data_IF_443983869724
#
_entry.id   IF_443983869724
#
_cell.length_a   1.000
_cell.length_b   1.000
_cell.length_c   1.000
_cell.angle_alpha   90.00
_cell.angle_beta   90.00
_cell.angle_gamma   90.00
#
_symmetry.space_group_name_H-M   'P 1'
#
loop_
_entity.id
_entity.type
_entity.pdbx_description
1 polymer ?
#
# COMPACT_ATOMS: atom_id res chain seq x y z
N UNK A 1 -33.89 -33.42 -37.24
CA UNK A 1 -33.70 -32.36 -35.69
C UNK A 1 -32.49 -32.88 -35.31
N UNK A 2 -31.85 -34.15 -35.46
CA UNK A 2 -30.65 -34.19 -34.97
C UNK A 2 -29.34 -33.24 -34.67
N UNK A 3 -29.24 -32.98 -35.89
CA UNK A 3 -27.73 -31.48 -35.87
C UNK A 3 -27.93 -30.18 -35.24
N UNK A 4 -29.10 -29.83 -35.01
CA UNK A 4 -29.58 -29.14 -33.85
C UNK A 4 -29.49 -28.82 -32.76
N UNK A 5 -29.93 -30.17 -31.95
CA UNK A 5 -29.71 -30.43 -30.55
C UNK A 5 -28.14 -30.67 -30.43
N UNK A 6 -27.34 -31.12 -31.32
CA UNK A 6 -25.89 -31.35 -31.33
C UNK A 6 -24.65 -29.64 -31.02
N UNK A 7 -25.64 -28.99 -31.93
CA UNK A 7 -24.96 -27.62 -32.30
C UNK A 7 -25.04 -26.64 -30.89
N UNK A 8 -26.45 -27.15 -30.30
CA UNK A 8 -26.71 -26.34 -29.06
C UNK A 8 -26.32 -26.99 -27.98
N UNK A 9 -26.08 -27.79 -28.04
CA UNK A 9 -24.66 -28.65 -27.08
C UNK A 9 -23.05 -28.22 -27.28
N UNK A 10 -22.70 -27.54 -27.88
CA UNK A 10 -21.20 -27.59 -28.44
C UNK A 10 -21.53 -26.33 -28.04
N UNK A 11 -22.53 -25.14 -28.45
CA UNK A 11 -22.21 -23.84 -28.39
C UNK A 11 -22.64 -23.83 -26.56
N UNK A 12 -23.23 -24.26 -25.79
CA UNK A 12 -23.75 -24.40 -24.37
C UNK A 12 -22.01 -24.90 -23.74
N UNK A 13 -21.37 -25.78 -24.42
CA UNK A 13 -20.12 -26.43 -23.51
C UNK A 13 -19.51 -25.49 -24.05
N UNK A 14 -19.27 -24.74 -25.05
CA UNK A 14 -17.93 -23.63 -25.10
C UNK A 14 -18.29 -22.25 -24.28
N UNK A 15 -19.75 -21.72 -23.98
CA UNK A 15 -20.00 -21.11 -23.76
C UNK A 15 -19.46 -21.13 -21.92
N UNK A 16 -19.98 -22.51 -21.29
CA UNK A 16 -19.21 -22.45 -19.93
C UNK A 16 -17.89 -22.31 -19.72
N UNK A 17 -16.78 -23.12 -20.58
CA UNK A 17 -15.80 -22.50 -20.38
C UNK A 17 -15.30 -21.29 -20.82
N UNK A 18 -15.73 -21.00 -21.27
CA UNK A 18 -15.58 -19.48 -21.85
C UNK A 18 -15.72 -18.42 -20.57
N UNK A 19 -16.83 -18.61 -20.29
CA UNK A 19 -17.82 -18.18 -18.33
C UNK A 19 -16.85 -18.22 -17.32
N UNK A 20 -16.15 -20.02 -17.55
CA UNK A 20 -15.63 -20.20 -16.41
C UNK A 20 -13.94 -19.69 -16.32
N UNK A 21 -12.94 -20.04 -17.55
CA UNK A 21 -12.28 -19.11 -17.87
C UNK A 21 -12.07 -17.90 -17.10
N UNK A 22 -13.15 -17.08 -17.41
CA UNK A 22 -13.18 -15.56 -17.46
C UNK A 22 -12.99 -15.32 -15.99
N UNK A 23 -14.06 -15.83 -15.50
CA UNK A 23 -14.61 -16.12 -13.91
C UNK A 23 -13.37 -16.42 -13.10
N UNK A 24 -12.30 -17.15 -13.29
CA UNK A 24 -11.06 -17.25 -12.88
C UNK A 24 -10.08 -16.40 -12.84
N UNK A 25 -9.63 -15.87 -14.20
CA UNK A 25 -9.19 -14.89 -14.45
C UNK A 25 -9.39 -13.27 -13.66
N UNK A 26 -10.68 -13.28 -13.87
CA UNK A 26 -11.40 -11.75 -12.93
C UNK A 26 -11.10 -12.16 -11.52
N UNK A 27 -11.06 -13.26 -10.52
CA UNK A 27 -10.71 -13.30 -9.51
C UNK A 27 -9.33 -13.55 -9.27
N UNK A 28 -8.25 -13.94 -10.02
CA UNK A 28 -6.93 -13.80 -9.45
C UNK A 28 -6.24 -12.40 -9.82
N UNK A 29 -6.95 -11.55 -10.77
CA UNK A 29 -6.53 -10.25 -10.80
C UNK A 29 -6.86 -9.25 -10.07
N UNK A 30 -8.35 -10.15 -8.92
CA UNK A 30 -8.71 -8.83 -7.97
C UNK A 30 -7.66 -9.46 -6.30
N UNK A 31 -7.72 -10.72 -6.83
CA UNK A 31 -6.82 -11.27 -5.27
C UNK A 31 -5.51 -10.89 -5.94
N UNK A 32 -4.40 -10.69 -6.62
CA UNK A 32 -3.02 -9.50 -6.68
C UNK A 32 -3.31 -8.60 -6.41
N UNK A 33 -4.44 -7.61 -6.89
CA UNK A 33 -4.79 -5.93 -6.39
C UNK A 33 -4.59 -5.65 -5.35
N UNK A 34 -5.36 -6.79 -4.50
CA UNK A 34 -5.24 -7.04 -2.89
C UNK A 34 -3.74 -7.32 -1.80
N UNK A 35 -2.73 -7.86 -3.02
CA UNK A 35 -1.33 -7.83 -1.84
C UNK A 35 -0.57 -6.74 -2.40
N UNK A 36 -0.77 -6.15 -2.49
CA UNK A 36 -0.07 -4.70 -2.65
C UNK A 36 0.11 -3.87 -2.02
N UNK A 37 1.18 -3.32 -0.95
CA UNK A 37 1.10 -2.59 0.03
C UNK A 37 0.15 -0.92 -0.99
N UNK A 38 -0.76 -1.06 0.04
CA UNK A 38 -0.98 0.51 -0.32
C UNK A 38 -0.55 2.06 0.39
N UNK A 39 0.32 2.68 -0.43
CA UNK A 39 0.45 4.05 0.50
C UNK A 39 -0.40 5.48 0.48
N UNK A 40 -0.94 5.47 1.82
CA UNK A 40 -1.59 6.67 2.00
C UNK A 40 -0.54 7.71 2.94
N UNK A 41 -1.79 9.23 2.91
CA UNK A 41 -1.18 10.09 3.84
C UNK A 41 -2.07 9.98 5.22
N UNK A 42 -1.04 10.44 6.41
CA UNK A 42 -1.83 10.56 7.64
C UNK A 42 -1.17 11.84 8.03
N UNK A 43 -2.37 12.90 8.20
CA UNK A 43 -2.21 13.83 8.91
C UNK A 43 -1.89 13.93 10.44
N UNK A 44 -0.83 14.05 10.89
CA UNK A 44 -0.83 14.17 12.08
C UNK A 44 0.01 14.96 12.81
N UNK A 45 0.03 15.69 14.05
CA UNK A 45 0.51 16.77 14.51
C UNK A 45 1.49 16.56 15.11
N UNK A 46 2.54 17.45 16.12
CA UNK A 46 3.49 17.33 16.94
C UNK A 46 3.40 16.55 18.44
N UNK A 47 1.91 16.94 18.78
CA UNK A 47 1.41 16.52 20.12
C UNK A 47 1.55 14.87 19.86
N UNK A 48 0.27 14.87 18.57
CA UNK A 48 0.29 12.97 18.50
C UNK A 48 1.52 12.40 18.04
N UNK A 49 2.49 12.51 17.72
CA UNK A 49 3.84 12.39 17.27
C UNK A 49 4.59 11.91 18.80
N UNK A 50 4.70 13.25 19.47
CA UNK A 50 5.37 12.86 21.03
C UNK A 50 4.93 11.88 21.85
N UNK A 51 3.51 11.81 21.16
CA UNK A 51 2.60 10.65 22.65
C UNK A 51 2.49 9.12 21.69
N UNK A 52 3.12 9.18 20.34
CA UNK A 52 2.78 7.98 19.65
C UNK A 52 3.64 7.31 20.08
N UNK A 53 3.45 5.47 20.35
CA UNK A 53 3.86 4.37 20.54
C UNK A 53 5.04 4.20 19.42
N UNK A 54 4.75 5.04 18.11
CA UNK A 54 5.76 4.73 16.69
C UNK A 54 7.01 5.44 16.84
N UNK A 55 7.01 6.48 17.65
CA UNK A 55 8.16 7.75 18.21
C UNK A 55 9.33 6.33 18.77
N UNK A 56 8.93 5.37 19.70
CA UNK A 56 9.42 4.67 20.15
C UNK A 56 9.70 3.53 19.58
N UNK A 57 8.62 3.32 18.91
CA UNK A 57 9.41 1.74 17.90
C UNK A 57 10.68 2.39 16.93
N UNK A 58 10.56 3.81 16.52
CA UNK A 58 11.89 3.56 15.55
C UNK A 58 12.43 4.22 16.28
N UNK A 59 12.80 4.61 17.26
CA UNK A 59 14.15 4.96 17.92
C UNK A 59 14.65 3.82 18.69
N UNK A 60 13.82 2.65 19.12
CA UNK A 60 14.40 1.46 18.95
C UNK A 60 14.60 0.28 18.01
N UNK A 61 14.61 1.28 16.82
CA UNK A 61 15.25 1.28 14.88
C UNK A 61 16.59 1.69 15.06
N UNK A 62 16.73 2.63 15.85
CA UNK A 62 18.13 3.13 15.77
C UNK A 62 17.85 4.40 14.93
N UNK A 63 16.72 5.07 14.80
CA UNK A 63 16.61 6.29 14.46
C UNK A 63 16.40 7.60 16.04
N UNK A 64 17.41 8.24 15.69
CA UNK A 64 18.04 9.37 16.72
C UNK A 64 17.09 10.53 16.09
N UNK A 65 17.11 11.05 14.85
CA UNK A 65 16.88 12.42 15.04
C UNK A 65 15.23 12.39 14.18
N UNK A 66 14.70 13.05 14.10
CA UNK A 66 13.01 12.94 13.46
C UNK A 66 12.75 14.83 13.35
N UNK A 67 12.50 14.74 12.01
CA UNK A 67 12.13 16.29 11.35
C UNK A 67 11.03 15.94 10.56
N UNK A 68 10.84 17.29 10.31
CA UNK A 68 9.52 17.53 9.09
C UNK A 68 10.40 17.91 8.01
N UNK A 69 10.12 17.34 6.71
CA UNK A 69 10.22 17.81 5.69
C UNK A 69 9.82 18.42 4.14
N UNK A 70 9.94 18.98 3.64
CA UNK A 70 8.75 19.33 2.79
C UNK A 70 8.87 18.28 1.43
N UNK A 71 8.26 18.04 0.82
CA UNK A 71 7.80 16.76 -0.03
C UNK A 71 8.95 17.38 -1.31
N UNK A 72 9.17 18.37 -1.46
CA UNK A 72 10.03 18.88 -2.70
C UNK A 72 11.30 18.37 -2.44
N UNK A 73 11.54 18.60 -1.15
CA UNK A 73 13.27 18.41 -0.85
C UNK A 73 13.21 16.38 -0.40
N UNK A 74 12.62 15.93 -0.57
CA UNK A 74 12.42 14.53 0.72
C UNK A 74 13.58 13.88 -0.45
N UNK A 75 13.20 13.68 -1.47
CA UNK A 75 14.39 13.10 -2.33
C UNK A 75 15.80 13.29 -1.94
N UNK A 76 16.23 14.84 -1.95
CA UNK A 76 17.49 14.84 -1.32
C UNK A 76 17.49 14.06 0.39
N UNK A 77 16.73 14.46 1.19
CA UNK A 77 17.15 13.97 2.51
C UNK A 77 17.18 12.38 2.35
N UNK A 78 16.65 11.56 1.95
CA UNK A 78 16.74 10.15 1.28
C UNK A 78 18.35 10.28 0.91
N UNK A 79 18.69 10.72 0.15
CA UNK A 79 20.30 10.68 -0.24
C UNK A 79 21.31 10.92 0.61
N UNK A 80 20.20 11.67 1.56
CA UNK A 80 21.45 12.09 3.19
C UNK A 80 21.03 11.20 4.41
N UNK A 81 20.60 9.93 3.98
CA UNK A 81 20.71 9.06 4.70
C UNK A 81 19.51 9.04 5.91
N UNK A 82 18.07 9.97 4.99
CA UNK A 82 17.06 10.05 6.65
C UNK A 82 15.80 8.89 5.53
N UNK A 83 15.15 8.59 6.35
CA UNK A 83 14.00 7.49 5.87
C UNK A 83 13.08 8.49 6.38
N UNK A 84 11.83 8.05 5.60
CA UNK A 84 10.30 8.23 5.62
C UNK A 84 9.67 7.73 7.06
N UNK A 85 9.23 8.64 7.70
CA UNK A 85 8.68 7.14 8.73
C UNK A 85 7.03 6.92 8.43
N UNK A 86 6.72 5.97 8.28
CA UNK A 86 5.37 5.16 8.37
C UNK A 86 4.93 4.36 9.10
N UNK A 87 3.65 4.97 9.52
CA UNK A 87 2.79 4.04 9.99
C UNK A 87 2.14 3.33 9.28
N UNK A 88 2.13 1.92 10.09
CA UNK A 88 1.61 0.62 9.42
C UNK A 88 0.48 -0.52 9.68
N UNK A 89 -0.94 -0.19 9.10
CA UNK A 89 -1.79 -1.61 9.19
C UNK A 89 -1.64 -2.58 8.24
N UNK A 90 -1.01 -3.36 9.18
CA UNK A 90 -1.05 -4.79 8.42
C UNK A 90 -2.37 -5.25 7.76
N UNK A 91 -3.36 -5.48 8.77
CA UNK A 91 -4.86 -5.78 8.50
C UNK A 91 -5.40 -5.67 7.24
N UNK A 92 -5.24 -3.59 6.66
CA UNK A 92 -5.45 -3.54 5.55
C UNK A 92 -4.70 -3.41 4.45
N UNK A 93 -3.12 -4.25 5.06
CA UNK A 93 -1.73 -3.78 3.76
C UNK A 93 -1.29 -1.89 3.55
N UNK A 94 -1.95 -1.18 4.46
CA UNK A 94 -2.03 0.38 4.41
C UNK A 94 -0.80 0.59 5.16
N UNK A 95 0.24 1.50 3.69
CA UNK A 95 1.61 2.27 4.42
C UNK A 95 0.99 3.85 4.55
N UNK A 96 0.72 4.67 6.06
CA UNK A 96 0.81 5.99 6.27
C UNK A 96 1.50 6.65 6.20
N UNK A 97 2.02 7.41 5.62
CA UNK A 97 2.95 7.97 5.41
C UNK A 97 2.67 9.64 6.13
N UNK A 98 3.28 9.62 7.21
CA UNK A 98 2.94 11.03 8.07
C UNK A 98 2.76 12.11 7.19
N UNK A 99 2.03 13.11 7.61
CA UNK A 99 2.38 14.42 6.96
C UNK A 99 1.63 15.64 8.27
N UNK A 100 1.92 16.94 8.25
CA UNK A 100 2.02 17.51 9.11
C UNK A 100 0.73 18.51 8.49
N UNK A 101 -0.15 19.39 9.03
CA UNK A 101 -0.99 20.27 8.56
C UNK A 101 -0.64 21.04 7.20
N UNK A 102 1.04 21.04 7.64
CA UNK A 102 1.66 22.02 6.26
C UNK A 102 1.59 21.43 5.12
N UNK A 103 1.34 20.43 4.89
CA UNK A 103 2.26 19.26 4.11
C UNK A 103 3.27 18.48 3.95
N UNK A 104 4.40 18.77 4.85
CA UNK A 104 5.20 18.39 5.18
C UNK A 104 5.67 16.75 6.01
N UNK A 105 6.42 16.18 5.13
CA UNK A 105 6.63 14.89 5.60
C UNK A 105 6.91 14.43 6.74
N UNK A 106 7.21 13.21 7.47
CA UNK A 106 7.91 13.14 8.98
C UNK A 106 8.90 12.06 8.67
N UNK A 107 10.49 12.57 8.50
CA UNK A 107 11.36 11.96 8.31
C UNK A 107 12.13 11.05 9.51
N UNK A 108 12.64 10.38 9.80
CA UNK A 108 14.51 10.14 10.65
C UNK A 108 15.35 9.75 10.03
N UNK A 109 16.17 9.63 11.02
CA UNK A 109 17.66 9.58 10.36
C UNK A 109 18.32 8.50 11.39
N UNK A 110 18.52 7.37 11.07
CA UNK A 110 19.41 6.70 11.59
C UNK A 110 20.76 7.09 12.42
N UNK A 111 21.08 6.82 13.68
CA UNK A 111 21.78 7.19 14.50
C UNK A 111 23.47 6.51 13.79
N UNK A 112 24.18 7.25 13.41
CA UNK A 112 25.49 6.55 13.00
C UNK A 112 25.95 5.99 14.21
#
# INVERSE_FOLDING_TARGET
TKNMSTAIAWILGIATVLGGIVAIGYFWDKWKEKQQWTEQEKIVNSKWWESSDLKAQYESKGCKDFGWSNPDRLAERITEGREIVFDTDDENRIKYRLINKSGQVLVCRKGA
#
